data_IF_523789124978
#
_entry.id   IF_523789124978
#
_cell.length_a   1.000
_cell.length_b   1.000
_cell.length_c   1.000
_cell.angle_alpha   90.00
_cell.angle_beta   90.00
_cell.angle_gamma   90.00
#
_symmetry.space_group_name_H-M   'P 1'
#
loop_
_entity.id
_entity.type
_entity.pdbx_description
1 polymer ?
#
# COMPACT_ATOMS: atom_id res chain seq x y z
N UNK A 1 72.39 33.27 -14.54
CA UNK A 1 71.96 32.32 -14.79
C UNK A 1 70.61 31.80 -13.79
N UNK A 2 69.33 32.16 -14.35
CA UNK A 2 68.58 31.57 -13.34
C UNK A 2 68.72 30.56 -12.66
N UNK A 3 68.28 30.15 -11.46
CA UNK A 3 68.49 28.69 -10.72
C UNK A 3 67.68 27.42 -11.05
N UNK A 4 67.93 26.14 -11.47
CA UNK A 4 66.87 25.42 -11.47
C UNK A 4 65.75 25.49 -10.66
N UNK A 5 65.42 26.21 -9.22
CA UNK A 5 64.30 26.30 -8.56
C UNK A 5 63.78 27.43 -8.95
N UNK A 6 64.11 28.77 -9.70
CA UNK A 6 63.63 29.52 -10.17
C UNK A 6 62.55 29.00 -11.41
N UNK A 7 63.19 27.72 -12.37
CA UNK A 7 62.71 27.57 -13.44
C UNK A 7 61.33 26.75 -12.97
N UNK A 8 61.57 26.17 -11.88
CA UNK A 8 60.62 24.92 -11.30
C UNK A 8 59.30 25.79 -10.79
N UNK A 9 59.79 26.93 -10.15
CA UNK A 9 58.55 27.70 -9.53
C UNK A 9 57.78 28.47 -10.92
N UNK A 10 58.17 28.60 -11.65
CA UNK A 10 57.87 29.44 -13.26
C UNK A 10 56.96 28.28 -13.89
N UNK A 11 56.83 27.20 -13.91
CA UNK A 11 56.44 25.84 -14.05
C UNK A 11 55.28 25.81 -13.45
N UNK A 12 54.84 25.96 -12.18
CA UNK A 12 53.91 26.03 -10.92
C UNK A 12 53.76 24.91 -10.34
N UNK A 13 55.49 24.87 -10.20
CA UNK A 13 55.87 23.52 -9.04
C UNK A 13 55.93 24.19 -7.56
N UNK A 14 54.84 23.90 -6.55
CA UNK A 14 54.89 24.04 -5.42
C UNK A 14 55.36 23.18 -4.76
N UNK A 15 57.19 23.48 -4.33
CA UNK A 15 57.70 22.85 -3.14
C UNK A 15 57.42 22.90 -1.39
N UNK A 16 56.36 22.38 -0.92
CA UNK A 16 56.28 22.11 0.29
C UNK A 16 54.82 21.12 0.59
N UNK A 17 55.04 20.18 1.79
CA UNK A 17 54.12 19.63 2.01
C UNK A 17 52.79 20.33 2.91
N UNK A 18 52.78 21.92 2.97
CA UNK A 18 51.66 22.59 3.66
C UNK A 18 50.55 22.37 3.08
N UNK A 19 50.44 22.19 1.77
CA UNK A 19 49.08 22.16 0.83
C UNK A 19 48.78 20.63 0.43
N UNK A 20 49.16 19.61 1.07
CA UNK A 20 48.55 18.40 0.64
C UNK A 20 47.27 18.74 1.19
N UNK A 21 45.95 18.23 0.06
CA UNK A 21 44.78 17.67 0.31
C UNK A 21 44.67 16.71 1.50
N UNK A 22 43.56 17.14 2.25
CA UNK A 22 43.61 16.08 3.54
C UNK A 22 43.61 14.70 2.74
N UNK A 23 43.90 13.37 3.67
CA UNK A 23 44.08 11.91 2.88
C UNK A 23 42.27 12.21 2.89
N UNK A 24 42.58 11.53 1.66
CA UNK A 24 41.24 10.89 1.13
C UNK A 24 40.55 10.51 2.41
N UNK A 25 39.18 10.89 2.96
CA UNK A 25 38.69 9.59 3.98
C UNK A 25 38.70 8.50 3.29
N UNK A 26 38.82 7.12 4.15
CA UNK A 26 38.85 5.64 3.98
C UNK A 26 37.51 5.17 3.23
N UNK A 27 37.83 5.18 1.92
CA UNK A 27 36.37 4.69 1.14
C UNK A 27 36.08 3.07 1.66
N UNK A 28 35.14 3.01 2.11
CA UNK A 28 34.34 1.53 2.76
C UNK A 28 33.90 1.26 0.99
N UNK A 29 34.48 -0.05 0.83
CA UNK A 29 34.14 -0.91 -0.38
C UNK A 29 32.49 -1.14 0.06
N UNK A 30 31.36 -1.38 -0.72
CA UNK A 30 29.74 -2.19 -0.51
C UNK A 30 30.36 -3.53 -0.05
N UNK A 31 31.05 -4.60 -0.20
CA UNK A 31 31.53 -5.87 0.31
C UNK A 31 31.99 -5.60 1.58
N UNK A 32 32.00 -4.56 2.01
CA UNK A 32 32.46 -4.17 3.58
C UNK A 32 30.98 -3.61 4.75
N UNK A 33 30.42 -3.23 3.86
CA UNK A 33 29.00 -2.69 4.42
C UNK A 33 27.74 -3.37 4.68
N UNK A 34 27.77 -4.36 3.26
CA UNK A 34 26.29 -5.15 3.07
C UNK A 34 27.01 -6.48 2.46
N UNK A 35 26.44 -7.63 3.14
CA UNK A 35 26.66 -8.89 2.98
C UNK A 35 26.19 -9.03 1.66
N UNK A 36 27.08 -9.54 0.68
CA UNK A 36 26.86 -9.83 -1.03
C UNK A 36 28.01 -10.65 -1.82
N UNK A 37 28.12 -10.73 -2.85
CA UNK A 37 28.24 -11.81 -4.00
C UNK A 37 28.67 -10.89 -5.30
N UNK A 38 29.70 -11.63 -5.94
CA UNK A 38 29.69 -11.55 -7.12
C UNK A 38 29.15 -12.12 -8.14
N UNK A 39 27.77 -11.89 -8.93
CA UNK A 39 27.27 -13.18 -9.49
C UNK A 39 27.69 -12.90 -11.38
N UNK A 40 28.89 -13.46 -11.87
CA UNK A 40 29.10 -13.39 -13.45
C UNK A 40 27.69 -13.99 -14.65
N UNK A 41 27.53 -12.87 -15.18
CA UNK A 41 26.77 -12.83 -16.39
C UNK A 41 27.33 -12.60 -17.58
N UNK A 42 26.86 -13.01 -18.76
CA UNK A 42 26.98 -12.54 -20.20
C UNK A 42 27.54 -11.26 -20.31
N UNK A 43 27.34 -10.42 -19.71
CA UNK A 43 27.55 -8.92 -19.40
C UNK A 43 28.44 -8.32 -18.67
N UNK A 44 28.89 -9.10 -18.06
CA UNK A 44 29.99 -8.56 -16.35
C UNK A 44 29.68 -9.44 -14.83
N UNK A 45 29.90 -8.92 -14.20
CA UNK A 45 29.89 -8.74 -12.86
C UNK A 45 28.80 -8.34 -12.40
N UNK A 46 27.98 -9.00 -11.33
CA UNK A 46 26.82 -7.95 -10.72
C UNK A 46 27.07 -8.41 -9.22
N UNK A 47 26.79 -7.13 -8.79
CA UNK A 47 26.87 -7.82 -7.15
C UNK A 47 25.52 -7.82 -6.57
N UNK A 48 25.13 -8.59 -5.79
CA UNK A 48 24.05 -9.32 -5.24
C UNK A 48 24.13 -9.33 -4.15
N UNK A 49 23.45 -8.65 -3.31
CA UNK A 49 23.63 -8.90 -1.63
C UNK A 49 22.24 -10.12 -1.40
N UNK A 50 22.15 -10.72 -0.71
CA UNK A 50 21.32 -11.75 -0.10
C UNK A 50 20.78 -11.82 1.41
N UNK A 51 19.83 -12.11 1.09
CA UNK A 51 18.91 -12.07 3.03
C UNK A 51 18.09 -13.20 2.73
N UNK A 52 18.04 -14.14 3.85
CA UNK A 52 16.86 -15.56 4.23
C UNK A 52 16.09 -15.26 5.24
N UNK A 53 14.95 -15.40 4.93
CA UNK A 53 14.23 -15.02 6.45
C UNK A 53 13.41 -16.96 6.19
N UNK A 54 13.76 -17.24 7.47
CA UNK A 54 13.08 -18.57 7.87
C UNK A 54 11.74 -18.81 8.08
N UNK A 55 11.63 -20.02 8.43
CA UNK A 55 9.91 -20.32 8.30
C UNK A 55 9.60 -19.42 9.64
N UNK A 56 10.60 -19.24 10.48
CA UNK A 56 9.93 -18.72 12.15
C UNK A 56 9.87 -17.33 12.22
N UNK A 57 10.52 -16.48 10.86
CA UNK A 57 10.59 -15.22 10.92
C UNK A 57 8.85 -14.74 10.91
N UNK A 58 9.05 -13.39 11.37
CA UNK A 58 7.91 -12.66 11.40
C UNK A 58 7.85 -11.09 11.16
N UNK A 59 7.54 -10.60 10.59
CA UNK A 59 7.29 -9.36 10.13
C UNK A 59 5.80 -8.83 11.13
N UNK A 60 6.09 -8.18 12.03
CA UNK A 60 5.53 -7.91 12.97
C UNK A 60 4.53 -9.10 13.78
N UNK A 61 3.53 -9.10 13.74
CA UNK A 61 2.40 -10.18 13.97
C UNK A 61 2.35 -11.49 13.09
N UNK A 62 2.95 -11.18 11.52
CA UNK A 62 2.62 -11.58 10.28
C UNK A 62 3.66 -12.52 10.13
N UNK A 63 3.61 -13.78 9.71
CA UNK A 63 4.24 -14.70 9.06
C UNK A 63 4.36 -14.26 7.84
N UNK A 64 5.29 -14.40 7.07
CA UNK A 64 5.44 -14.85 5.58
C UNK A 64 5.30 -16.00 4.79
N UNK A 65 5.17 -17.71 6.21
CA UNK A 65 5.32 -18.49 5.34
C UNK A 65 3.44 -18.82 5.96
N UNK A 66 2.78 -18.53 6.02
CA UNK A 66 1.40 -18.20 6.17
C UNK A 66 0.81 -18.72 5.47
N UNK A 67 -0.91 -19.42 4.82
CA UNK A 67 -1.08 -19.86 4.40
C UNK A 67 -1.77 -18.52 2.86
N UNK A 68 -1.82 -18.09 1.94
CA UNK A 68 -2.31 -17.37 0.63
C UNK A 68 -3.09 -17.38 0.04
N UNK A 69 -4.38 -17.42 0.54
CA UNK A 69 -6.11 -17.59 0.17
C UNK A 69 -6.12 -16.69 -0.75
N UNK A 70 -5.78 -16.68 -1.86
CA UNK A 70 -5.78 -15.42 -3.44
C UNK A 70 -6.91 -15.62 -3.96
N UNK A 71 -8.17 -16.26 -3.78
CA UNK A 71 -8.88 -16.33 -4.40
C UNK A 71 -9.68 -15.30 -4.55
N UNK A 72 -10.36 -14.61 -3.59
CA UNK A 72 -10.99 -12.99 -3.07
C UNK A 72 -9.60 -11.91 -3.77
N UNK A 73 -8.74 -12.12 -3.73
CA UNK A 73 -7.49 -11.63 -4.30
C UNK A 73 -7.51 -11.70 -5.82
N UNK A 74 -7.85 -12.77 -6.33
CA UNK A 74 -7.57 -12.94 -7.68
C UNK A 74 -9.22 -12.13 -8.18
N UNK A 75 -10.28 -12.87 -7.91
CA UNK A 75 -11.46 -11.91 -8.80
C UNK A 75 -11.47 -10.61 -7.92
N UNK A 76 -11.31 -9.71 -7.37
CA UNK A 76 -11.31 -8.84 -7.20
C UNK A 76 -10.41 -7.81 -8.12
N UNK A 77 -8.68 -8.60 -8.38
CA UNK A 77 -8.08 -8.01 -8.98
C UNK A 77 -8.15 -8.42 -10.96
N UNK A 78 -9.34 -9.08 -10.90
CA UNK A 78 -9.47 -9.85 -12.37
C UNK A 78 -8.17 -10.30 -13.00
N UNK A 79 -7.59 -11.30 -12.36
CA UNK A 79 -6.78 -11.83 -12.79
C UNK A 79 -6.86 -13.21 -11.96
N UNK A 80 -7.34 -14.02 -13.35
CA UNK A 80 -7.36 -15.47 -12.61
C UNK A 80 -6.42 -16.42 -12.62
N UNK A 81 -5.02 -16.23 -12.74
CA UNK A 81 -3.85 -16.86 -12.89
C UNK A 81 -3.60 -16.38 -11.65
N UNK A 82 -3.88 -15.54 -10.04
CA UNK A 82 -3.18 -15.44 -8.84
C UNK A 82 -3.61 -16.50 -7.99
N UNK A 83 -5.00 -16.78 -8.71
CA UNK A 83 -5.18 -18.02 -7.74
C UNK A 83 -4.64 -19.30 -8.05
N UNK A 84 -4.51 -19.50 -8.96
CA UNK A 84 -3.52 -20.48 -9.52
C UNK A 84 -2.69 -20.88 -9.47
N UNK A 85 -1.47 -19.84 -9.27
CA UNK A 85 0.04 -20.27 -9.17
C UNK A 85 0.24 -20.57 -7.59
N UNK A 86 1.02 -21.07 -7.19
CA UNK A 86 0.99 -21.35 -5.68
C UNK A 86 2.40 -20.28 -5.69
N UNK A 87 2.15 -20.25 -4.45
CA UNK A 87 3.31 -18.56 -3.75
C UNK A 87 4.80 -19.14 -4.28
N UNK A 88 5.61 -19.49 -4.15
CA UNK A 88 6.41 -19.90 -5.02
C UNK A 88 7.02 -19.15 -6.28
N UNK A 89 6.30 -19.19 -6.74
CA UNK A 89 6.10 -18.51 -8.68
C UNK A 89 5.66 -17.58 -8.26
N UNK A 90 5.72 -16.42 -7.23
CA UNK A 90 5.44 -15.08 -7.06
C UNK A 90 6.56 -14.35 -6.60
N UNK A 91 7.39 -13.41 -7.30
CA UNK A 91 7.92 -12.66 -7.46
C UNK A 91 7.79 -11.25 -6.56
N UNK A 92 8.22 -10.78 -5.16
CA UNK A 92 7.95 -9.38 -4.29
C UNK A 92 8.88 -8.42 -5.19
N UNK A 93 8.81 -7.68 -5.72
CA UNK A 93 9.59 -6.66 -6.00
C UNK A 93 9.69 -5.04 -5.75
N UNK A 94 10.49 -4.52 -5.53
CA UNK A 94 10.92 -2.78 -5.05
C UNK A 94 11.74 -2.54 -5.43
N UNK A 95 11.97 -0.68 -5.67
CA UNK A 95 13.24 -0.49 -6.27
C UNK A 95 13.67 0.78 -6.06
N UNK A 96 15.09 1.09 -5.44
CA UNK A 96 15.26 2.27 -5.22
C UNK A 96 15.95 3.04 -6.51
N UNK A 97 15.73 4.64 -6.66
CA UNK A 97 15.77 5.11 -7.96
C UNK A 97 16.76 6.65 -7.90
N UNK A 98 16.94 7.05 -9.20
CA UNK A 98 18.77 7.92 -8.89
C UNK A 98 17.28 9.24 -8.97
N UNK A 99 16.08 9.18 -8.85
CA UNK A 99 15.69 10.18 -9.14
C UNK A 99 13.87 10.39 -9.45
N UNK A 100 13.00 11.28 -8.49
CA UNK A 100 11.68 10.97 -8.69
C UNK A 100 10.85 11.34 -9.78
N UNK A 101 11.65 11.30 -11.29
CA UNK A 101 10.66 11.54 -12.39
C UNK A 101 10.72 10.46 -13.46
N UNK A 102 10.77 9.37 -13.13
CA UNK A 102 11.13 8.25 -14.26
C UNK A 102 11.36 8.60 -15.54
N UNK A 103 12.61 9.59 -15.85
CA UNK A 103 12.23 9.89 -17.64
C UNK A 103 13.85 8.91 -17.97
N UNK A 104 14.10 8.86 -18.75
CA UNK A 104 15.07 7.78 -19.60
C UNK A 104 16.40 7.89 -18.51
N UNK A 105 16.77 9.05 -17.89
CA UNK A 105 18.08 9.18 -17.06
C UNK A 105 17.90 8.70 -16.14
N UNK A 106 17.23 8.30 -15.26
CA UNK A 106 16.51 7.40 -13.85
C UNK A 106 16.87 5.98 -14.15
N UNK A 107 17.53 5.61 -13.34
CA UNK A 107 18.38 4.47 -12.74
C UNK A 107 17.76 3.77 -11.93
N UNK A 108 16.83 2.35 -11.76
CA UNK A 108 16.69 1.97 -10.65
C UNK A 108 18.17 1.49 -9.84
N UNK A 109 18.99 1.65 -9.04
CA UNK A 109 20.52 1.48 -8.60
C UNK A 109 20.19 0.43 -8.01
N UNK A 110 19.11 0.02 -7.27
CA UNK A 110 19.02 -0.86 -5.89
C UNK A 110 17.50 -1.65 -6.14
N UNK A 111 17.38 -2.58 -7.23
CA UNK A 111 16.32 -3.45 -7.27
C UNK A 111 16.50 -4.54 -5.87
N UNK A 112 15.52 -4.61 -4.91
CA UNK A 112 14.83 -5.76 -4.11
C UNK A 112 14.07 -6.64 -4.91
N UNK A 113 14.29 -7.71 -4.87
CA UNK A 113 13.26 -9.02 -5.92
C UNK A 113 13.28 -10.26 -4.52
N UNK A 114 12.43 -10.84 -3.98
CA UNK A 114 12.48 -11.87 -2.99
C UNK A 114 11.16 -12.58 -3.78
N UNK A 115 11.31 -14.01 -3.25
CA UNK A 115 10.82 -15.22 -3.72
C UNK A 115 10.73 -16.32 -2.85
N UNK A 116 9.53 -17.20 -2.29
CA UNK A 116 10.04 -18.54 -1.56
C UNK A 116 10.62 -19.71 -2.08
N UNK A 117 11.66 -20.29 -1.88
CA UNK A 117 12.46 -20.85 -2.36
C UNK A 117 12.36 -22.16 -0.66
N UNK A 118 11.69 -23.48 -0.98
CA UNK A 118 11.81 -24.35 0.18
C UNK A 118 11.26 -23.81 1.68
N UNK A 119 10.19 -23.44 1.63
CA UNK A 119 9.82 -23.27 2.47
C UNK A 119 10.32 -21.45 3.08
N UNK A 120 11.34 -21.22 2.41
CA UNK A 120 11.83 -20.02 2.98
C UNK A 120 12.11 -18.74 1.90
N UNK A 121 11.79 -17.56 2.40
CA UNK A 121 11.50 -16.00 1.95
C UNK A 121 13.02 -15.77 1.46
N UNK A 122 13.45 -16.07 -0.12
CA UNK A 122 14.91 -15.76 -0.06
C UNK A 122 14.99 -14.14 -1.26
N UNK A 123 15.30 -13.07 -0.65
CA UNK A 123 15.63 -12.01 -1.01
C UNK A 123 17.05 -11.65 -1.31
N UNK A 124 16.61 -11.19 -2.57
CA UNK A 124 18.24 -10.63 -3.45
C UNK A 124 18.23 -9.24 -3.51
N UNK A 125 19.54 -8.49 -3.15
CA UNK A 125 19.03 -7.03 -3.99
C UNK A 125 19.91 -6.64 -4.61
N UNK A 126 19.93 -6.63 -5.73
CA UNK A 126 20.64 -6.37 -7.25
C UNK A 126 20.74 -5.00 -7.03
N UNK A 127 22.26 -4.49 -6.79
CA UNK A 127 23.14 -2.93 -6.92
C UNK A 127 23.65 -2.73 -8.03
N UNK A 128 24.08 -1.52 -8.24
CA UNK A 128 24.14 -0.82 -9.55
C UNK A 128 25.43 0.13 -8.70
N UNK A 129 26.45 -0.84 -8.76
CA UNK A 129 27.43 -0.04 -8.08
C UNK A 129 28.52 1.28 -9.27
N UNK A 130 28.23 0.89 -10.12
CA UNK A 130 28.70 1.91 -11.90
C UNK A 130 27.45 1.51 -12.96
N UNK A 131 26.91 2.49 -13.14
CA UNK A 131 25.95 2.97 -14.29
C UNK A 131 26.06 1.82 -15.40
N UNK A 132 27.72 1.65 -15.81
CA UNK A 132 28.51 0.87 -16.64
C UNK A 132 28.12 -0.73 -16.23
N UNK A 133 27.38 -1.42 -15.38
CA UNK A 133 27.43 -2.44 -14.56
C UNK A 133 25.79 -2.92 -14.77
N UNK A 134 25.03 -1.93 -15.30
CA UNK A 134 23.52 -1.77 -15.24
C UNK A 134 22.99 -3.32 -16.27
N UNK A 135 23.75 -3.27 -17.43
CA UNK A 135 23.37 -4.47 -18.45
C UNK A 135 24.23 -6.05 -17.62
N UNK A 136 24.77 -6.16 -16.50
CA UNK A 136 24.98 -6.80 -15.96
C UNK A 136 23.95 -7.58 -15.07
N UNK A 137 23.15 -6.49 -13.69
CA UNK A 137 22.69 -5.97 -13.21
C UNK A 137 21.66 -6.72 -13.41
N UNK A 138 20.95 -6.36 -15.04
CA UNK A 138 19.83 -6.67 -15.20
C UNK A 138 19.18 -8.01 -15.93
N UNK A 139 20.59 -8.82 -16.25
CA UNK A 139 21.14 -10.06 -16.60
C UNK A 139 21.08 -11.06 -15.17
N UNK A 140 21.54 -10.46 -14.14
CA UNK A 140 20.87 -11.18 -12.86
C UNK A 140 19.95 -11.09 -12.59
N UNK A 141 19.08 -10.30 -12.74
CA UNK A 141 17.38 -10.19 -12.71
C UNK A 141 16.97 -11.44 -13.13
N UNK A 142 17.08 -11.47 -14.34
CA UNK A 142 16.65 -12.69 -15.35
C UNK A 142 16.48 -13.76 -15.35
N UNK A 143 17.34 -14.33 -14.52
CA UNK A 143 18.15 -15.43 -13.68
C UNK A 143 17.40 -15.64 -12.71
N UNK A 144 17.22 -14.29 -11.36
CA UNK A 144 16.50 -15.14 -10.19
C UNK A 144 15.04 -14.94 -10.59
N UNK A 145 14.22 -14.14 -11.56
CA UNK A 145 12.77 -13.97 -12.01
C UNK A 145 12.62 -15.18 -12.76
N UNK A 146 13.29 -16.47 -12.92
CA UNK A 146 13.01 -17.03 -14.41
C UNK A 146 12.16 -18.21 -14.27
N UNK A 147 12.09 -18.44 -12.50
CA UNK A 147 10.86 -19.80 -11.88
C UNK A 147 9.78 -18.92 -11.59
N UNK A 148 10.06 -17.37 -11.59
CA UNK A 148 8.39 -16.57 -11.37
C UNK A 148 7.50 -16.37 -12.85
N UNK A 149 6.26 -16.17 -12.06
CA UNK A 149 4.89 -15.84 -13.14
C UNK A 149 3.91 -14.99 -12.63
N UNK A 150 4.05 -14.27 -11.64
CA UNK A 150 3.26 -13.02 -11.22
C UNK A 150 4.76 -12.37 -10.20
N UNK A 151 4.12 -11.20 -10.23
CA UNK A 151 4.74 -10.14 -9.87
C UNK A 151 4.00 -9.51 -8.54
N UNK A 152 4.19 -9.11 -7.45
CA UNK A 152 3.89 -8.26 -6.20
C UNK A 152 4.10 -7.28 -5.89
N UNK A 153 3.85 -6.17 -6.01
CA UNK A 153 4.84 -4.71 -5.68
C UNK A 153 3.57 -3.74 -5.20
N UNK A 154 4.42 -2.40 -4.35
CA UNK A 154 3.43 -1.85 -3.87
C UNK A 154 3.56 -0.41 -4.72
N UNK A 155 2.55 -0.22 -5.24
CA UNK A 155 2.57 1.15 -6.62
C UNK A 155 3.21 0.39 -7.73
N UNK A 156 3.64 -0.57 -7.74
CA UNK A 156 5.22 -0.57 -8.91
C UNK A 156 4.50 -1.20 -10.23
N UNK A 157 3.39 -0.90 -10.33
CA UNK A 157 2.33 -0.87 -11.90
C UNK A 157 2.57 0.21 -12.45
N UNK A 158 2.97 1.60 -11.54
CA UNK A 158 2.67 2.58 -11.99
C UNK A 158 4.24 3.54 -12.12
N UNK A 159 5.00 2.08 -11.37
CA UNK A 159 6.25 3.12 -10.71
C UNK A 159 7.43 2.03 -11.28
N UNK A 160 7.79 0.78 -10.23
CA UNK A 160 8.88 -0.06 -10.72
C UNK A 160 8.74 -0.82 -12.11
N UNK A 161 7.37 -1.02 -12.17
CA UNK A 161 7.70 -1.87 -13.80
C UNK A 161 7.50 -0.94 -14.70
N UNK A 162 7.33 -0.12 -14.96
CA UNK A 162 7.60 0.50 -15.86
C UNK A 162 9.10 1.11 -16.40
N UNK A 163 9.95 1.54 -15.26
CA UNK A 163 10.80 2.05 -14.95
C UNK A 163 11.99 0.49 -15.49
N UNK A 164 11.93 -0.19 -15.13
CA UNK A 164 12.22 -1.76 -15.62
C UNK A 164 12.28 -1.82 -16.74
N UNK A 165 11.25 -2.09 -17.13
CA UNK A 165 10.99 -2.03 -18.32
C UNK A 165 11.70 -1.45 -19.50
N UNK A 166 11.95 -0.19 -19.19
CA UNK A 166 12.47 0.96 -19.94
C UNK A 166 13.87 0.50 -20.16
N UNK A 167 14.22 0.24 -19.10
CA UNK A 167 15.89 0.05 -18.52
C UNK A 167 16.05 -1.40 -19.44
N UNK A 168 15.59 -2.38 -19.72
CA UNK A 168 15.50 -3.36 -20.20
C UNK A 168 15.63 -3.18 -21.65
N UNK A 169 14.76 -2.38 -22.34
CA UNK A 169 14.34 -2.11 -23.50
C UNK A 169 15.32 -1.47 -23.92
N UNK A 170 16.23 -0.15 -23.60
CA UNK A 170 17.59 0.42 -23.67
C UNK A 170 18.33 -0.43 -23.50
N UNK A 171 18.68 -1.30 -23.45
CA UNK A 171 19.88 -2.07 -23.43
C UNK A 171 19.31 -3.37 -24.24
N UNK A 172 18.44 -3.76 -24.84
CA UNK A 172 18.06 -4.48 -25.73
C UNK A 172 18.25 -6.16 -24.90
N UNK A 173 17.43 -5.89 -23.71
CA UNK A 173 17.01 -7.47 -23.16
C UNK A 173 15.55 -7.00 -22.81
N UNK A 174 15.12 -8.59 -23.52
CA UNK A 174 14.01 -8.90 -23.31
C UNK A 174 13.30 -8.53 -21.59
N UNK A 175 12.29 -8.24 -21.34
CA UNK A 175 11.82 -7.71 -20.02
C UNK A 175 11.45 -8.94 -19.47
N UNK A 176 11.63 -9.87 -18.30
CA UNK A 176 11.42 -10.98 -17.89
C UNK A 176 9.74 -11.20 -17.35
N UNK A 177 9.65 -10.00 -16.90
CA UNK A 177 7.78 -10.20 -16.37
C UNK A 177 7.14 -10.14 -17.00
N UNK A 178 7.76 -9.79 -18.41
CA UNK A 178 6.52 -9.14 -19.75
C UNK A 178 5.05 -9.53 -19.71
N UNK A 179 4.94 -11.14 -19.46
CA UNK A 179 3.71 -12.17 -19.39
C UNK A 179 3.18 -12.41 -17.94
N UNK A 180 3.74 -11.71 -17.17
CA UNK A 180 3.49 -12.60 -15.49
C UNK A 180 2.27 -11.68 -15.11
N UNK A 181 1.80 -12.31 -14.08
CA UNK A 181 0.31 -11.92 -13.52
C UNK A 181 0.87 -11.04 -12.80
N UNK A 182 0.43 -9.64 -12.18
CA UNK A 182 1.10 -8.49 -11.74
C UNK A 182 -0.18 -7.77 -10.75
N UNK A 183 0.02 -8.54 -9.14
CA UNK A 183 -0.58 -7.71 -8.26
C UNK A 183 -0.23 -6.65 -7.56
N UNK A 184 -0.59 -5.59 -7.75
CA UNK A 184 -0.32 -4.04 -6.83
C UNK A 184 -0.92 -4.15 -5.56
N UNK A 185 -0.63 -4.09 -4.39
CA UNK A 185 -1.25 -3.81 -3.29
C UNK A 185 -1.75 -2.56 -2.87
N UNK A 186 -0.93 -2.01 -3.47
CA UNK A 186 -1.39 -0.33 -3.14
C UNK A 186 -3.09 0.20 -3.25
N UNK A 187 -3.83 -0.17 -4.48
CA UNK A 187 -4.79 -0.18 -4.82
C UNK A 187 -5.72 -0.54 -3.90
N UNK A 188 -5.55 -1.99 -3.06
CA UNK A 188 -6.56 -2.54 -2.18
C UNK A 188 -5.64 -2.54 -1.03
N UNK A 189 -4.72 -2.08 -0.71
CA UNK A 189 -4.18 -1.28 1.13
C UNK A 189 -5.55 -0.01 0.66
N UNK A 190 -5.77 0.80 -0.42
CA UNK A 190 -6.45 2.06 -0.03
C UNK A 190 -7.96 1.72 0.18
N UNK A 191 -8.33 0.49 -0.30
CA UNK A 191 -9.37 -0.32 -0.84
C UNK A 191 -10.15 -0.20 1.30
N UNK A 192 -8.98 -1.26 1.53
CA UNK A 192 -9.31 -1.45 2.73
C UNK A 192 -9.25 -0.38 4.25
N UNK A 193 -8.20 0.42 3.90
CA UNK A 193 -8.13 1.31 5.31
C UNK A 193 -8.10 2.93 4.70
N UNK A 194 -8.36 3.21 3.68
CA UNK A 194 -8.65 4.67 3.32
C UNK A 194 -9.68 5.70 4.61
N UNK A 195 -10.33 4.80 4.81
CA UNK A 195 -11.48 5.49 5.21
C UNK A 195 -11.01 5.50 6.91
N UNK A 196 -10.46 4.79 7.21
CA UNK A 196 -9.51 4.49 8.69
C UNK A 196 -8.00 5.53 8.69
N UNK A 197 -7.18 5.05 8.08
CA UNK A 197 -5.89 5.27 8.27
C UNK A 197 -5.91 6.89 7.45
N UNK A 198 -4.91 7.79 7.99
CA UNK A 198 -4.18 8.67 7.52
C UNK A 198 -3.47 8.79 6.02
N UNK A 199 -2.80 7.57 6.28
CA UNK A 199 -1.97 7.35 5.14
C UNK A 199 -1.71 5.91 4.70
N UNK A 200 -1.26 5.45 3.29
CA UNK A 200 -1.23 4.37 3.04
C UNK A 200 -0.02 3.85 2.70
N UNK A 201 1.17 4.67 2.81
CA UNK A 201 2.44 4.30 2.66
C UNK A 201 2.48 3.19 3.40
N UNK A 202 3.73 2.21 2.55
CA UNK A 202 3.56 0.89 2.78
C UNK A 202 4.05 0.72 4.46
N UNK A 203 5.22 1.72 5.15
CA UNK A 203 5.97 2.08 6.16
C UNK A 203 4.63 2.16 7.47
N UNK A 204 3.80 3.05 7.23
CA UNK A 204 2.46 3.35 7.75
C UNK A 204 1.56 1.81 8.25
N UNK A 205 1.20 1.24 7.00
CA UNK A 205 0.70 0.05 7.42
C UNK A 205 1.51 -1.42 8.04
N UNK A 206 2.88 -1.20 7.63
CA UNK A 206 3.85 -1.77 8.38
C UNK A 206 3.83 -1.44 10.14
N UNK A 207 3.51 -0.33 10.65
CA UNK A 207 3.31 0.18 12.30
C UNK A 207 1.77 -0.13 12.46
N UNK A 208 0.82 -0.17 11.68
CA UNK A 208 -0.52 0.08 11.99
C UNK A 208 -1.22 -0.24 11.47
N UNK A 209 -0.91 -1.80 10.81
CA UNK A 209 -1.35 -2.90 10.30
C UNK A 209 -0.85 -4.43 10.53
N UNK A 210 0.47 -4.21 10.50
CA UNK A 210 1.44 -5.40 10.76
C UNK A 210 1.78 -5.46 12.21
N UNK A 211 1.81 -4.09 12.90
CA UNK A 211 2.62 -3.87 13.98
C UNK A 211 4.13 -3.91 13.82
N UNK A 212 4.59 -3.94 13.26
CA UNK A 212 6.52 -4.09 12.67
C UNK A 212 6.71 -2.26 12.48
N UNK A 213 7.62 -1.91 13.56
CA UNK A 213 8.51 -0.71 13.74
C UNK A 213 9.72 -0.90 12.63
N UNK A 214 10.22 -0.17 11.64
CA UNK A 214 11.52 -0.59 11.18
C UNK A 214 12.89 0.29 12.38
N UNK A 215 13.99 -0.61 12.19
CA UNK A 215 15.27 -0.43 13.10
C UNK A 215 15.59 0.95 13.24
N UNK A 216 16.62 1.49 13.38
CA UNK A 216 17.91 2.57 13.44
C UNK A 216 18.34 2.87 12.34
N UNK A 217 18.61 1.66 11.62
CA UNK A 217 19.40 1.73 10.31
C UNK A 217 18.41 1.94 9.06
N UNK A 218 17.14 2.17 9.37
CA UNK A 218 16.03 2.89 8.33
C UNK A 218 16.46 4.23 8.16
N UNK A 219 16.51 4.90 6.81
CA UNK A 219 17.04 5.71 6.32
C UNK A 219 15.77 6.51 5.53
N UNK A 220 15.40 7.84 5.65
CA UNK A 220 13.76 8.54 5.19
C UNK A 220 14.48 8.21 3.51
N UNK A 221 12.98 7.84 3.03
CA UNK A 221 12.60 7.43 1.39
C UNK A 221 13.55 8.64 0.87
N UNK A 222 13.13 10.02 0.79
CA UNK A 222 14.07 11.12 0.21
C UNK A 222 14.97 11.32 0.21
N UNK A 223 15.89 10.54 1.10
CA UNK A 223 17.58 10.74 0.99
C UNK A 223 18.36 10.09 -0.12
N UNK A 224 17.37 8.48 0.13
CA UNK A 224 17.58 7.40 -0.75
C UNK A 224 18.95 8.03 -2.16
N UNK A 225 18.27 8.54 -2.82
CA UNK A 225 18.86 8.86 -4.71
C UNK A 225 19.87 9.72 -4.23
N UNK A 226 19.94 10.83 -2.86
CA UNK A 226 20.93 11.38 -2.78
C UNK A 226 22.25 10.84 -2.02
N UNK A 227 21.95 9.32 -1.28
CA UNK A 227 22.83 9.00 -0.78
C UNK A 227 23.74 7.53 -1.55
N UNK A 228 23.14 7.14 -2.85
CA UNK A 228 23.28 6.88 -3.78
C UNK A 228 24.54 7.98 -4.84
N UNK A 229 24.29 9.38 -4.96
CA UNK A 229 24.77 9.68 -6.05
C UNK A 229 25.87 10.51 -5.08
N UNK A 230 26.26 10.04 -3.47
CA UNK A 230 27.33 10.91 -3.15
C UNK A 230 27.91 9.20 -2.96
N UNK A 231 27.35 8.58 -2.65
CA UNK A 231 28.80 7.03 -3.06
C UNK A 231 29.13 7.55 -4.51
N UNK A 232 28.40 7.37 -5.53
CA UNK A 232 29.25 7.69 -7.15
C UNK A 232 29.94 8.46 -6.73
N UNK A 233 30.08 9.27 -6.00
CA UNK A 233 31.12 10.27 -6.10
C UNK A 233 32.16 10.33 -4.94
N UNK A 234 31.90 9.48 -4.08
CA UNK A 234 33.04 9.10 -2.82
C UNK A 234 33.53 8.17 -2.99
N UNK A 235 32.92 7.17 -3.54
CA UNK A 235 33.36 5.45 -3.37
C UNK A 235 33.14 5.28 -1.57
N UNK A 236 32.50 5.75 -1.17
CA UNK A 236 32.30 5.12 0.55
C UNK A 236 30.77 5.00 0.72
N UNK A 237 30.73 3.71 0.87
CA UNK A 237 29.46 2.63 0.85
C UNK A 237 29.06 2.94 2.00
N UNK A 238 29.39 3.53 2.73
CA UNK A 238 29.32 3.18 4.37
C UNK A 238 26.98 3.97 4.38
N UNK A 239 27.05 5.12 3.98
CA UNK A 239 25.79 5.29 4.20
C UNK A 239 24.58 4.46 3.65
N UNK A 240 25.35 3.38 2.72
CA UNK A 240 24.46 2.34 1.62
C UNK A 240 23.80 1.31 2.48
N UNK A 241 24.12 1.03 3.79
CA UNK A 241 23.76 -0.07 4.58
C UNK A 241 22.59 0.22 4.53
N UNK A 242 21.90 1.48 5.04
CA UNK A 242 20.73 1.62 5.65
C UNK A 242 19.41 1.67 4.58
N UNK A 243 20.22 1.86 3.11
CA UNK A 243 19.40 2.20 1.68
C UNK A 243 19.02 0.93 1.39
N UNK A 244 19.56 -0.53 1.81
CA UNK A 244 19.88 -1.80 1.03
C UNK A 244 19.00 -2.03 2.35
N UNK A 245 18.86 -1.84 4.05
CA UNK A 245 17.98 -2.02 4.67
C UNK A 245 16.14 -1.81 4.43
N UNK A 246 16.21 -0.39 3.82
CA UNK A 246 14.64 0.35 3.34
C UNK A 246 14.44 -0.74 2.68
N UNK A 247 14.98 -1.07 1.61
CA UNK A 247 14.38 -1.93 0.25
C UNK A 247 14.38 -2.93 0.65
N UNK A 248 15.31 -3.85 1.43
CA UNK A 248 14.41 -5.03 1.96
C UNK A 248 13.92 -5.18 2.81
N UNK A 249 13.03 -4.56 4.01
CA UNK A 249 12.10 -3.77 4.54
C UNK A 249 10.90 -3.62 3.90
N UNK A 250 10.70 -2.77 2.85
CA UNK A 250 9.75 -2.84 1.68
C UNK A 250 9.64 -4.04 0.95
N UNK A 251 10.30 -4.74 0.47
CA UNK A 251 10.18 -6.34 -0.02
C UNK A 251 9.74 -6.94 1.08
N UNK A 252 9.96 -7.13 2.09
CA UNK A 252 9.55 -8.29 3.00
C UNK A 252 7.83 -7.34 3.54
N UNK A 253 7.77 -6.30 4.12
CA UNK A 253 6.38 -6.03 4.40
C UNK A 253 5.70 -6.20 3.06
N UNK A 254 5.75 -6.06 1.62
CA UNK A 254 4.85 -6.75 1.11
C UNK A 254 4.14 -8.00 1.12
N UNK A 255 5.38 -9.12 1.08
CA UNK A 255 5.19 -10.49 1.23
C UNK A 255 3.83 -10.69 2.84
N UNK A 256 4.38 -10.38 3.95
CA UNK A 256 3.44 -9.77 5.01
C UNK A 256 2.18 -9.15 5.01
N UNK A 257 2.56 -8.18 4.00
CA UNK A 257 0.92 -7.02 4.05
C UNK A 257 -0.10 -8.26 3.00
N UNK A 258 0.77 -9.06 1.67
CA UNK A 258 0.17 -10.18 1.15
C UNK A 258 -0.41 -11.12 2.01
N UNK A 259 0.49 -11.61 2.69
CA UNK A 259 -0.27 -12.79 3.99
C UNK A 259 -1.58 -11.97 4.78
N UNK A 260 -1.32 -10.59 5.27
CA UNK A 260 -2.40 -10.56 6.65
C UNK A 260 -3.74 -9.92 5.18
N UNK A 261 -3.75 -9.38 4.41
CA UNK A 261 -4.58 -9.51 3.41
C UNK A 261 -5.26 -10.82 2.80
N UNK A 262 -4.29 -11.28 2.96
CA UNK A 262 -4.86 -12.56 1.67
C UNK A 262 -6.11 -13.35 3.17
N UNK A 263 -5.10 -13.31 4.35
CA UNK A 263 -5.78 -14.33 5.37
C UNK A 263 -7.36 -13.20 6.03
N UNK A 264 -7.13 -11.90 5.82
CA UNK A 264 -8.38 -10.86 6.20
C UNK A 264 -9.30 -10.94 5.34
N UNK A 265 -9.00 -10.83 3.99
CA UNK A 265 -10.01 -11.67 2.87
C UNK A 265 -11.05 -12.98 3.35
N UNK A 266 -10.39 -13.91 3.69
CA UNK A 266 -10.57 -15.33 4.02
C UNK A 266 -11.55 -15.61 5.02
N UNK A 267 -10.90 -14.79 6.31
CA UNK A 267 -11.73 -15.19 7.25
C UNK A 267 -11.71 -13.71 7.86
N UNK A 268 -12.54 -13.17 7.75
CA UNK A 268 -12.90 -11.34 8.55
C UNK A 268 -13.42 -11.05 9.35
N UNK A 269 -14.21 -12.34 10.40
CA UNK A 269 -14.00 -12.56 11.37
C UNK A 269 -13.22 -13.25 12.44
N UNK A 270 -12.15 -13.92 12.36
CA UNK A 270 -11.10 -14.83 12.72
C UNK A 270 -10.49 -13.73 14.32
N UNK A 271 -10.80 -12.29 14.21
CA UNK A 271 -10.51 -12.13 15.41
C UNK A 271 -9.47 -10.52 14.76
N UNK A 272 -8.60 -10.77 13.52
CA UNK A 272 -7.32 -9.85 13.15
C UNK A 272 -8.44 -8.64 13.18
N UNK A 273 -9.52 -8.46 12.53
CA UNK A 273 -10.55 -7.17 12.21
C UNK A 273 -10.83 -6.50 13.94
N UNK A 274 -10.68 -4.97 13.86
CA UNK A 274 -11.32 -4.87 15.53
C UNK A 274 -11.49 -3.41 15.32
N UNK A 275 -11.04 -2.92 13.87
CA UNK A 275 -11.86 -1.68 13.75
C UNK A 275 -13.92 -1.48 13.06
N UNK A 276 -14.53 -1.15 13.25
CA UNK A 276 -15.66 -0.93 12.68
C UNK A 276 -15.65 -0.45 11.33
N UNK A 277 -14.31 0.12 11.00
CA UNK A 277 -14.52 0.57 9.69
C UNK A 277 -13.51 -0.43 8.56
N UNK A 278 -12.95 -0.94 9.05
CA UNK A 278 -12.18 -1.91 8.35
C UNK A 278 -13.53 -3.31 7.78
N UNK A 279 -14.27 -3.06 8.53
CA UNK A 279 -15.81 -4.29 8.29
C UNK A 279 -16.66 -3.34 7.28
N UNK A 280 -16.41 -2.05 7.32
CA UNK A 280 -17.36 -1.55 5.79
C UNK A 280 -16.64 -1.60 4.79
N UNK A 281 -15.14 -1.56 5.12
CA UNK A 281 -14.41 -1.31 3.99
C UNK A 281 -14.34 -2.57 3.08
N UNK A 282 -14.13 -3.81 3.74
CA UNK A 282 -14.23 -5.35 3.36
C UNK A 282 -15.74 -4.87 3.10
N UNK A 283 -17.06 -5.28 3.77
CA UNK A 283 -18.41 -5.57 3.09
C UNK A 283 -18.28 -4.43 1.98
N UNK A 284 -17.72 -3.36 1.77
CA UNK A 284 -18.18 -2.42 0.56
C UNK A 284 -17.06 -3.33 -0.61
N UNK A 285 -15.94 -3.92 -0.31
CA UNK A 285 -15.08 -4.68 -1.06
C UNK A 285 -16.19 -5.90 -1.50
N UNK A 286 -16.51 -6.51 -0.48
CA UNK A 286 -17.60 -8.00 -1.40
C UNK A 286 -18.87 -7.56 -2.08
N UNK A 287 -18.94 -6.41 -1.49
CA UNK A 287 -20.35 -5.95 -2.52
C UNK A 287 -19.63 -5.51 -3.75
N UNK A 288 -18.65 -4.91 -4.02
CA UNK A 288 -18.28 -5.15 -5.46
C UNK A 288 -18.04 -6.24 -6.50
N UNK A 289 -17.80 -7.23 -5.72
CA UNK A 289 -17.55 -8.91 -5.43
C UNK A 289 -19.23 -9.18 -6.41
N UNK A 290 -20.14 -9.05 -5.75
CA UNK A 290 -21.53 -9.10 -6.01
C UNK A 290 -21.87 -10.56 -5.10
N UNK A 291 -20.87 -10.26 -3.65
CA UNK A 291 -21.23 -11.26 -2.73
C UNK A 291 -22.30 -10.48 -1.65
N UNK A 292 -23.47 -10.74 -1.96
CA UNK A 292 -24.29 -9.96 -1.10
C UNK A 292 -24.78 -9.68 0.24
N UNK A 293 -24.56 -11.37 0.56
CA UNK A 293 -24.97 -11.60 1.51
C UNK A 293 -24.22 -11.64 2.50
N UNK A 294 -22.67 -11.65 2.43
CA UNK A 294 -21.65 -11.64 2.91
C UNK A 294 -21.22 -10.07 3.37
N UNK A 295 -21.47 -9.45 2.26
CA UNK A 295 -21.43 -7.85 2.28
C UNK A 295 -22.62 -7.20 3.42
N UNK A 296 -23.65 -8.01 3.62
CA UNK A 296 -24.51 -7.82 4.55
C UNK A 296 -24.01 -7.80 5.92
N UNK A 297 -23.25 -8.99 5.97
CA UNK A 297 -23.26 -9.55 7.15
C UNK A 297 -22.05 -8.44 7.72
N UNK A 298 -20.52 -8.15 6.90
CA UNK A 298 -19.74 -7.16 7.29
C UNK A 298 -20.02 -5.88 7.62
N UNK A 299 -21.10 -5.44 6.99
CA UNK A 299 -21.53 -4.02 7.40
C UNK A 299 -22.97 -4.48 8.33
N UNK A 300 -23.62 -5.11 8.99
CA UNK A 300 -24.05 -5.44 10.10
C UNK A 300 -23.01 -5.22 11.49
N UNK A 301 -21.95 -6.25 11.48
CA UNK A 301 -21.01 -6.53 12.11
C UNK A 301 -20.00 -5.14 12.38
N UNK A 302 -19.64 -4.39 11.15
CA UNK A 302 -19.00 -3.14 11.40
C UNK A 302 -19.64 -1.54 12.08
N UNK A 303 -21.16 -2.07 11.69
CA UNK A 303 -22.23 -1.00 12.70
C UNK A 303 -22.18 -1.35 14.11
N UNK A 304 -21.82 -2.52 14.52
CA UNK A 304 -21.76 -2.79 16.43
C UNK A 304 -20.43 -2.45 17.16
N UNK A 305 -19.83 -1.71 15.81
CA UNK A 305 -18.30 -1.60 16.70
C UNK A 305 -17.97 -0.32 16.56
N UNK A 306 -19.03 0.73 16.59
CA UNK A 306 -19.18 2.43 16.90
C UNK A 306 -18.81 2.99 15.94
N UNK A 307 -19.62 3.46 14.87
CA UNK A 307 -18.95 4.30 13.53
C UNK A 307 -19.34 5.82 14.16
N UNK A 308 -18.58 6.87 13.27
CA UNK A 308 -18.67 8.10 13.44
C UNK A 308 -20.40 8.26 12.66
N UNK A 309 -20.88 9.54 12.45
CA UNK A 309 -22.31 9.91 12.36
C UNK A 309 -22.53 9.48 10.93
N UNK A 310 -21.23 10.20 10.15
CA UNK A 310 -21.26 9.65 8.73
C UNK A 310 -21.26 8.88 8.34
N UNK A 311 -19.97 7.70 8.76
CA UNK A 311 -19.76 6.52 8.31
C UNK A 311 -20.84 5.42 8.43
N UNK A 312 -21.57 5.92 9.57
CA UNK A 312 -22.51 5.23 10.01
C UNK A 312 -24.23 5.16 9.17
N UNK A 313 -23.93 6.50 8.67
CA UNK A 313 -24.85 6.94 7.76
C UNK A 313 -24.53 5.99 6.37
N UNK A 314 -23.45 6.05 5.75
CA UNK A 314 -22.31 5.29 4.73
C UNK A 314 -22.85 3.72 4.83
N UNK A 315 -22.93 2.95 5.57
CA UNK A 315 -23.03 1.79 5.90
C UNK A 315 -24.01 1.11 6.27
N UNK A 316 -25.39 1.87 6.73
CA UNK A 316 -26.50 1.59 6.62
C UNK A 316 -27.10 1.90 5.25
N UNK A 317 -26.59 3.15 4.91
CA UNK A 317 -27.41 3.02 3.34
C UNK A 317 -27.08 2.15 2.80
N UNK A 318 -26.23 1.30 2.02
CA UNK A 318 -25.22 0.59 1.50
C UNK A 318 -26.33 -0.66 1.70
N UNK A 319 -25.92 -1.06 3.71
CA UNK A 319 -26.67 -2.44 3.84
C UNK A 319 -28.14 -2.50 3.48
N UNK A 320 -29.17 -1.21 3.65
CA UNK A 320 -30.14 -1.32 3.51
C UNK A 320 -30.74 -1.68 1.85
N UNK A 321 -30.02 -0.86 0.86
CA UNK A 321 -29.68 -1.30 -0.21
C UNK A 321 -29.90 -2.93 -1.12
N UNK A 322 -29.02 -3.54 -0.05
CA UNK A 322 -28.24 -4.76 -0.20
C UNK A 322 -29.90 -5.88 0.49
N UNK A 323 -30.03 -5.32 1.64
CA UNK A 323 -31.18 -6.20 2.21
C UNK A 323 -32.96 -5.75 1.12
N UNK A 324 -33.09 -4.53 0.68
CA UNK A 324 -33.81 -4.77 -0.95
C UNK A 324 -33.47 -5.51 -1.39
N UNK A 325 -32.39 -5.85 -2.17
CA UNK A 325 -32.03 -6.74 -3.01
C UNK A 325 -32.60 -8.15 -2.71
N UNK A 326 -32.09 -8.26 -1.36
CA UNK A 326 -31.98 -10.09 -0.52
C UNK A 326 -33.96 -10.41 -0.13
N UNK A 327 -34.87 -9.23 -0.51
CA UNK A 327 -36.13 -9.06 -0.38
C UNK A 327 -36.70 -9.37 1.20
N UNK A 328 -35.29 -8.84 1.72
CA UNK A 328 -35.78 -8.78 3.59
C UNK A 328 -35.51 -7.11 4.04
N UNK A 329 -37.15 -6.29 3.15
CA UNK A 329 -37.76 -5.13 3.44
C UNK A 329 -37.86 -4.66 5.12
N UNK A 330 -38.32 -5.97 5.75
CA UNK A 330 -38.42 -5.75 6.97
C UNK A 330 -37.60 -5.70 8.01
N UNK A 331 -36.32 -6.53 7.53
CA UNK A 331 -34.68 -6.34 8.27
C UNK A 331 -34.09 -4.63 7.69
N UNK A 332 -34.61 -3.72 6.59
CA UNK A 332 -34.18 -3.17 6.56
C UNK A 332 -34.04 -1.71 7.35
N UNK A 333 -35.85 -1.68 7.62
CA UNK A 333 -36.54 -1.41 8.90
C UNK A 333 -36.14 -1.43 9.85
N UNK A 334 -35.99 -2.53 10.38
CA UNK A 334 -35.91 -3.16 12.03
C UNK A 334 -34.12 -2.31 12.32
N UNK A 335 -33.21 -2.29 11.26
CA UNK A 335 -32.10 -1.59 11.23
C UNK A 335 -32.39 0.03 11.76
N UNK A 336 -33.01 0.87 10.60
CA UNK A 336 -33.11 1.74 10.70
C UNK A 336 -33.70 2.46 12.11
N UNK A 337 -34.58 1.56 12.39
CA UNK A 337 -35.40 1.47 14.06
C UNK A 337 -34.28 1.48 14.72
N UNK A 338 -33.63 0.64 14.57
CA UNK A 338 -32.53 0.69 15.85
C UNK A 338 -31.51 1.43 15.85
N UNK A 339 -31.19 1.83 14.68
CA UNK A 339 -30.20 3.37 14.43
C UNK A 339 -30.86 4.79 14.70
N UNK A 340 -32.28 4.62 14.32
CA UNK A 340 -32.99 5.71 15.14
C UNK A 340 -32.50 6.10 16.42
N UNK A 341 -32.87 4.92 17.13
CA UNK A 341 -33.46 4.62 18.58
C UNK A 341 -31.61 5.03 19.20
N UNK A 342 -30.64 5.04 18.18
CA UNK A 342 -29.31 5.57 18.80
C UNK A 342 -28.73 7.04 18.21
N UNK A 343 -29.74 7.55 17.91
CA UNK A 343 -29.85 8.83 17.77
C UNK A 343 -28.85 9.71 15.96
N UNK A 344 -29.10 7.97 15.03
CA UNK A 344 -28.72 8.48 14.07
C UNK A 344 -29.50 9.11 12.97
N UNK A 345 -29.37 10.14 12.31
CA UNK A 345 -30.08 11.02 11.77
C UNK A 345 -30.04 10.77 10.44
N UNK A 346 -29.03 9.90 9.70
CA UNK A 346 -29.55 9.10 8.36
C UNK A 346 -31.00 8.00 8.95
N UNK A 347 -30.85 7.45 9.39
CA UNK A 347 -31.94 6.40 9.78
C UNK A 347 -33.62 6.85 9.95
N UNK A 348 -33.43 8.40 10.48
CA UNK A 348 -34.45 8.65 10.81
C UNK A 348 -35.42 9.43 9.33
N UNK A 349 -34.35 10.01 7.88
CA UNK A 349 -34.48 10.35 7.09
C UNK A 349 -35.07 8.88 6.04
N UNK A 350 -34.61 7.92 6.34
CA UNK A 350 -34.60 6.37 5.82
C UNK A 350 -36.66 6.15 6.39
N UNK A 351 -36.57 6.37 7.42
CA UNK A 351 -37.78 5.87 7.62
C UNK A 351 -38.97 7.03 7.45
N UNK A 352 -38.33 7.65 7.62
CA UNK A 352 -39.71 9.24 7.12
C UNK A 352 -39.59 8.39 5.43
N UNK A 353 -38.54 8.45 4.33
CA UNK A 353 -38.96 8.18 3.26
C UNK A 353 -39.51 6.85 2.82
N UNK A 354 -39.38 5.73 3.92
CA UNK A 354 -40.31 4.07 4.00
C UNK A 354 -41.69 4.72 3.76
N UNK A 355 -41.94 5.37 5.40
CA UNK A 355 -43.26 5.30 5.26
C UNK A 355 -44.04 6.30 4.27
N UNK A 356 -43.68 7.25 4.09
CA UNK A 356 -43.98 8.14 2.38
C UNK A 356 -44.37 7.60 1.51
N UNK A 357 -43.35 6.64 0.83
CA UNK A 357 -43.08 5.79 -0.54
C UNK A 357 -43.88 4.78 -0.35
N UNK A 358 -43.87 4.12 0.26
CA UNK A 358 -43.91 2.10 0.97
C UNK A 358 -45.11 1.76 1.38
N UNK A 359 -45.48 2.98 2.58
CA UNK A 359 -46.96 2.82 3.28
C UNK A 359 -47.79 3.68 2.96
N UNK A 360 -47.22 4.90 2.20
CA UNK A 360 -48.27 6.24 1.94
C UNK A 360 -48.71 6.71 3.43
N UNK A 361 -48.18 6.73 4.50
CA UNK A 361 -48.25 7.34 5.65
C UNK A 361 -47.81 8.47 6.09
N UNK A 362 -48.44 9.46 5.41
CA UNK A 362 -47.95 11.11 5.97
C UNK A 362 -47.66 11.35 7.23
N UNK A 363 -48.71 11.08 8.46
CA UNK A 363 -48.26 11.48 9.64
C UNK A 363 -47.04 10.10 9.99
N UNK A 364 -46.83 8.97 9.83
CA UNK A 364 -45.43 8.55 10.23
C UNK A 364 -44.70 9.00 9.59
N UNK A 365 -44.56 9.57 8.70
CA UNK A 365 -43.67 10.23 7.88
C UNK A 365 -42.73 11.63 8.59
N UNK A 366 -44.11 12.19 9.02
CA UNK A 366 -43.64 13.49 9.12
C UNK A 366 -43.47 13.43 11.14
N UNK A 367 -43.65 12.49 11.88
CA UNK A 367 -42.72 12.18 13.08
C UNK A 367 -41.82 11.46 13.11
N UNK A 368 -40.76 11.23 11.78
CA UNK A 368 -39.62 10.96 11.65
C UNK A 368 -38.62 11.76 11.43
N UNK A 369 -39.40 12.26 10.15
CA UNK A 369 -38.57 13.85 9.49
C UNK A 369 -38.60 14.45 10.52
N UNK A 370 -39.56 15.10 11.90
CA UNK A 370 -39.34 15.83 13.13
C UNK A 370 -38.62 15.44 13.72
N UNK A 371 -38.03 14.20 14.25
CA UNK A 371 -37.48 13.65 14.96
C UNK A 371 -35.73 13.66 14.35
N UNK A 372 -35.51 13.71 13.03
CA UNK A 372 -34.24 13.49 12.62
C UNK A 372 -33.82 15.12 12.73
N UNK A 373 -34.86 15.87 12.60
CA UNK A 373 -34.52 17.73 12.61
C UNK A 373 -34.44 17.94 14.41
N UNK A 374 -35.23 17.83 15.10
CA UNK A 374 -34.35 17.38 16.48
C UNK A 374 -33.10 16.26 16.91
N UNK A 375 -32.53 15.41 16.31
CA UNK A 375 -31.30 14.75 16.72
C UNK A 375 -30.29 15.67 15.08
N UNK A 376 -30.61 16.20 14.59
CA UNK A 376 -29.64 17.69 13.95
C UNK A 376 -29.38 18.47 15.19
N UNK A 377 -30.35 19.14 15.74
CA UNK A 377 -30.61 20.42 16.38
C UNK A 377 -29.63 19.61 18.19
N UNK A 378 -29.52 18.64 18.38
CA UNK A 378 -28.71 18.06 19.71
C UNK A 378 -27.77 17.56 19.27
N UNK A 379 -27.35 17.07 18.02
CA UNK A 379 -25.99 16.40 17.99
C UNK A 379 -25.00 17.47 17.77
N UNK A 380 -23.83 16.86 18.37
CA UNK A 380 -22.50 18.42 18.21
C UNK A 380 -21.82 18.03 16.64
N UNK A 381 -22.27 18.86 14.88
CA UNK A 381 -21.88 18.33 13.88
C UNK A 381 -21.41 19.07 14.29
N UNK A 382 -20.50 19.29 12.58
CA UNK A 382 -19.63 20.41 11.85
C UNK A 382 -20.61 21.10 11.20
N UNK A 383 -20.10 22.70 11.50
CA UNK A 383 -21.43 23.71 10.98
C UNK A 383 -22.03 23.28 9.23
N UNK A 384 -20.67 22.84 8.27
CA UNK A 384 -21.37 22.25 6.89
C UNK A 384 -22.33 21.13 7.32
N UNK A 385 -21.92 20.18 8.18
CA UNK A 385 -22.99 18.98 7.79
C UNK A 385 -24.43 19.39 8.74
N UNK A 386 -24.26 20.18 9.81
CA UNK A 386 -25.00 20.40 10.12
C UNK A 386 -26.13 20.97 9.21
N UNK A 387 -25.30 22.52 8.16
CA UNK A 387 -26.41 22.58 7.04
C UNK A 387 -26.92 22.09 6.64
N UNK A 388 -25.75 20.98 5.63
CA UNK A 388 -26.61 20.00 4.64
C UNK A 388 -27.83 19.12 5.63
N UNK A 389 -28.02 18.49 6.38
CA UNK A 389 -28.90 17.69 6.94
C UNK A 389 -29.84 18.07 7.04
N UNK A 390 -29.98 20.09 7.77
CA UNK A 390 -31.30 20.57 7.86
C UNK A 390 -32.10 21.08 6.62
N UNK A 391 -31.40 21.17 5.92
CA UNK A 391 -31.86 21.67 4.72
C UNK A 391 -32.18 20.64 3.76
N UNK A 392 -31.81 19.03 3.76
CA UNK A 392 -32.54 17.94 3.91
C UNK A 392 -33.98 17.84 4.21
N UNK A 393 -33.75 18.12 5.57
CA UNK A 393 -35.39 17.65 6.37
C UNK A 393 -36.16 18.74 6.31
N UNK A 394 -36.05 19.90 6.09
CA UNK A 394 -36.96 21.32 6.07
C UNK A 394 -37.46 20.95 4.93
N UNK A 395 -36.82 20.73 3.23
CA UNK A 395 -37.54 20.40 2.24
C UNK A 395 -38.13 19.65 2.53
N UNK A 396 -38.01 18.21 3.17
CA UNK A 396 -39.04 16.87 3.32
C UNK A 396 -40.09 17.54 3.98
N UNK A 397 -39.74 17.93 5.08
CA UNK A 397 -40.63 18.34 6.01
C UNK A 397 -42.02 19.83 5.12
N UNK A 398 -41.74 20.56 4.82
CA UNK A 398 -42.64 21.51 3.87
C UNK A 398 -43.12 20.49 2.57
N UNK A 399 -42.96 19.87 2.47
CA UNK A 399 -43.46 19.06 1.44
C UNK A 399 -44.64 17.55 1.88
N UNK A 400 -43.77 17.43 3.08
CA UNK A 400 -44.60 16.57 4.13
C UNK A 400 -46.12 17.42 4.64
N UNK A 401 -45.97 18.32 5.04
CA UNK A 401 -46.90 18.93 5.51
C UNK A 401 -47.76 19.66 4.03
N UNK A 402 -47.54 20.04 3.49
CA UNK A 402 -48.48 20.29 1.91
C UNK A 402 -49.44 18.87 1.74
N UNK A 403 -48.81 17.59 1.95
CA UNK A 403 -49.25 16.47 1.42
C UNK A 403 -50.07 16.12 2.59
N UNK A 404 -49.68 16.49 4.04
CA UNK A 404 -50.67 15.97 4.77
C UNK A 404 -52.01 17.17 4.78
N UNK A 405 -52.39 18.20 4.46
CA UNK A 405 -53.35 19.02 4.58
C UNK A 405 -52.82 20.31 5.70
N UNK A 406 -51.78 20.32 6.29
CA UNK A 406 -51.37 21.03 7.49
C UNK A 406 -49.98 22.10 6.26
#
# INVERSE_FOLDING_TARGET
MPSLSDKLKSLGVKVGTAHLPPPAPESRSIESVVAGSFRPTPRGDAFVAEQVFGEDYLHGHVSHTSTFPLALISEWAKDPRLAKLPIEKFAFLDTETSGMAGGTGTYAFLVGAARFVDGKFVLQQFFLRDPSEEPAMLEAMIHFLAPCEALVTFNGKSFDAPLLTTRYSLHRIPVPFKNFAHLDLLPLARRLWRDRLPSRALKYLEEHVLGFTRTSDEVPGYEIPWLYFDYLRTQDARPLGGVFYHNAMDVVAMAALLAHVSELLDDPYNGSVEHGLDFIALGKLYEDLDRWDEAARLFERGLELGLTESDFGVAVKRLSILQKKRGDVGHALRLWEQAAEKGHIYAHIELAKHYEHKERDAKTSLKWARSARREVERADLQPYVRKHWLAEIDHRLERLERKAGL
#
